data_IF_260783942793
#
_entry.id   IF_260783942793
#
_cell.length_a   1.000
_cell.length_b   1.000
_cell.length_c   1.000
_cell.angle_alpha   90.00
_cell.angle_beta   90.00
_cell.angle_gamma   90.00
#
_symmetry.space_group_name_H-M   'P 1'
#
loop_
_entity.id
_entity.type
_entity.pdbx_description
1 polymer ?
#
# COMPACT_ATOMS: atom_id res chain seq x y z
N UNK A 1 39.23 56.81 -0.36
CA UNK A 1 38.79 56.31 0.69
C UNK A 1 37.54 55.30 0.53
N UNK A 2 37.55 54.35 -0.52
CA UNK A 2 36.52 52.83 -0.72
C UNK A 2 35.14 52.95 0.39
N UNK A 3 34.23 52.57 0.17
CA UNK A 3 33.16 52.40 1.36
C UNK A 3 33.53 50.36 1.53
N UNK A 4 33.69 50.29 2.80
CA UNK A 4 34.12 48.86 3.11
C UNK A 4 32.50 47.69 2.64
N UNK A 5 32.84 46.47 2.36
CA UNK A 5 31.67 45.64 1.86
C UNK A 5 31.35 45.01 3.28
N UNK A 6 30.13 44.95 3.27
CA UNK A 6 29.34 44.64 4.44
C UNK A 6 29.77 42.95 4.83
N UNK A 7 30.20 42.34 5.58
CA UNK A 7 30.22 41.13 5.65
C UNK A 7 28.91 40.11 5.57
N UNK A 8 29.12 39.07 4.74
CA UNK A 8 27.62 37.98 4.78
C UNK A 8 27.82 37.10 6.12
N UNK A 9 26.79 36.92 6.76
CA UNK A 9 26.36 36.55 7.59
C UNK A 9 26.34 34.84 7.37
N UNK A 10 27.13 34.08 7.51
CA UNK A 10 27.01 32.91 7.06
C UNK A 10 25.99 32.20 8.19
N UNK A 11 25.23 31.01 7.77
CA UNK A 11 23.85 30.78 8.44
C UNK A 11 23.98 29.84 9.39
N UNK A 12 23.85 29.44 10.31
CA UNK A 12 24.18 28.26 11.51
C UNK A 12 24.10 26.74 11.01
N UNK A 13 25.03 26.06 10.92
CA UNK A 13 24.93 25.00 10.47
C UNK A 13 23.75 23.75 11.19
N UNK A 14 22.50 23.68 10.76
CA UNK A 14 21.92 22.77 10.96
C UNK A 14 22.08 21.11 11.30
N UNK A 15 22.24 21.01 12.58
CA UNK A 15 22.90 19.37 12.83
C UNK A 15 21.97 18.64 12.47
N UNK A 16 22.37 17.67 11.94
CA UNK A 16 21.24 16.48 11.10
C UNK A 16 20.58 15.64 12.72
N UNK A 17 19.39 15.68 12.73
CA UNK A 17 18.81 14.60 14.29
C UNK A 17 19.57 13.21 14.16
N UNK A 18 20.17 13.17 15.22
CA UNK A 18 20.41 11.93 15.70
C UNK A 18 19.63 10.84 15.94
N UNK A 19 19.85 9.67 15.14
CA UNK A 19 19.04 8.63 15.21
C UNK A 19 19.23 8.00 16.46
N UNK A 20 18.41 7.83 17.13
CA UNK A 20 18.04 7.05 18.50
C UNK A 20 17.73 5.70 18.23
N UNK A 21 18.48 4.83 18.48
CA UNK A 21 18.28 3.18 18.48
C UNK A 21 17.44 2.96 19.32
N UNK A 22 16.24 3.05 19.27
CA UNK A 22 15.79 2.36 20.52
C UNK A 22 15.51 1.07 20.72
N UNK A 23 16.33 0.66 21.44
CA UNK A 23 16.30 -1.19 22.20
C UNK A 23 14.71 -1.35 22.39
N UNK A 24 14.73 -2.47 21.84
CA UNK A 24 13.15 -3.55 22.48
C UNK A 24 13.40 -3.94 23.41
N UNK A 25 12.23 -3.28 24.11
CA UNK A 25 11.96 -3.35 25.61
C UNK A 25 11.53 -4.62 25.75
N UNK A 26 12.86 -5.54 26.58
CA UNK A 26 12.13 -6.98 26.99
C UNK A 26 10.91 -7.19 27.71
N UNK A 27 10.42 -7.86 27.04
CA UNK A 27 8.53 -8.07 27.01
C UNK A 27 8.94 -9.61 28.41
N UNK A 28 8.46 -9.20 29.41
CA UNK A 28 8.15 -10.50 30.50
C UNK A 28 7.38 -11.51 29.72
N UNK A 29 7.76 -13.12 29.79
CA UNK A 29 7.44 -14.11 29.78
C UNK A 29 6.36 -14.58 30.23
N UNK A 30 4.94 -15.04 30.08
CA UNK A 30 4.30 -15.75 30.65
C UNK A 30 4.01 -16.72 29.65
N UNK A 31 4.35 -18.02 30.31
CA UNK A 31 4.83 -19.09 29.52
C UNK A 31 3.17 -19.86 28.55
N UNK A 32 2.00 -19.52 29.69
CA UNK A 32 0.55 -20.32 29.22
C UNK A 32 -0.33 -19.40 28.01
N UNK A 33 0.20 -18.31 27.68
CA UNK A 33 0.04 -17.60 26.66
C UNK A 33 0.72 -17.95 25.38
N UNK A 34 2.08 -18.24 25.18
CA UNK A 34 2.46 -19.00 24.29
C UNK A 34 1.85 -20.10 23.44
N UNK A 35 1.53 -20.84 24.13
CA UNK A 35 1.00 -22.38 23.83
C UNK A 35 -0.17 -22.06 22.76
N UNK A 36 -0.86 -21.06 23.24
CA UNK A 36 -2.34 -20.66 22.66
C UNK A 36 -1.95 -20.00 21.13
N UNK A 37 -1.42 -19.04 21.12
CA UNK A 37 -0.83 -18.43 19.95
C UNK A 37 0.06 -18.89 19.33
N UNK A 38 0.77 -19.68 19.49
CA UNK A 38 1.57 -20.93 18.96
C UNK A 38 0.50 -22.13 17.81
N UNK A 39 -0.30 -22.47 18.39
CA UNK A 39 -0.90 -22.77 17.84
C UNK A 39 -2.17 -22.20 16.91
N UNK A 40 -2.37 -21.25 17.40
CA UNK A 40 -3.32 -20.67 16.16
C UNK A 40 -2.28 -20.15 14.93
N UNK A 41 -0.97 -19.35 15.68
CA UNK A 41 -0.02 -18.79 14.41
C UNK A 41 0.15 -20.00 13.13
N UNK A 42 0.30 -21.32 13.70
CA UNK A 42 0.58 -22.78 12.82
C UNK A 42 -0.25 -23.01 12.47
N UNK A 43 -1.89 -22.87 12.69
CA UNK A 43 -3.15 -22.76 12.14
C UNK A 43 -2.85 -21.75 10.72
N UNK A 44 -2.74 -20.31 10.88
CA UNK A 44 -2.59 -19.54 9.99
C UNK A 44 -1.65 -19.93 9.18
N UNK A 45 -0.24 -20.27 9.40
CA UNK A 45 0.53 -20.76 8.89
C UNK A 45 0.49 -21.70 7.52
N UNK A 46 -0.40 -22.51 7.77
CA UNK A 46 -0.97 -23.95 6.93
C UNK A 46 -2.13 -23.03 6.52
N UNK A 47 -2.62 -21.95 6.34
CA UNK A 47 -3.54 -21.26 5.29
C UNK A 47 -2.96 -21.56 4.12
N UNK A 48 -3.07 -21.40 3.12
CA UNK A 48 -2.81 -21.10 1.55
C UNK A 48 -2.92 -19.63 1.31
N UNK A 49 -1.94 -19.12 1.18
CA UNK A 49 -1.86 -17.67 0.49
C UNK A 49 -2.80 -17.40 -0.08
N UNK A 50 -3.39 -15.70 -0.39
CA UNK A 50 -4.35 -15.67 -1.54
C UNK A 50 -3.42 -15.76 -3.02
N UNK A 51 -4.82 -16.27 -3.93
CA UNK A 51 -4.56 -16.74 -5.42
C UNK A 51 -3.75 -15.69 -5.85
N UNK A 52 -2.32 -15.72 -6.89
CA UNK A 52 -1.68 -15.13 -7.41
C UNK A 52 -2.80 -14.05 -8.45
N UNK A 53 -3.73 -14.83 -9.50
CA UNK A 53 -4.93 -14.50 -10.08
C UNK A 53 -5.53 -13.79 -9.77
N UNK A 54 -6.24 -13.85 -8.42
CA UNK A 54 -7.21 -13.17 -7.38
C UNK A 54 -6.53 -11.80 -7.46
N UNK A 55 -5.14 -12.04 -6.75
CA UNK A 55 -4.30 -10.25 -6.79
C UNK A 55 -4.33 -9.66 -7.37
N UNK A 56 -4.44 -10.29 -8.85
CA UNK A 56 -3.62 -9.80 -10.14
C UNK A 56 -5.10 -8.82 -10.65
N UNK A 57 -6.28 -9.51 -10.41
CA UNK A 57 -7.53 -9.18 -10.87
C UNK A 57 -7.92 -7.65 -10.05
N UNK A 58 -7.84 -8.29 -8.52
CA UNK A 58 -8.05 -7.11 -7.33
C UNK A 58 -7.31 -5.52 -7.87
N UNK A 59 -5.60 -5.69 -8.03
CA UNK A 59 -5.01 -4.75 -8.85
C UNK A 59 -5.39 -3.76 -9.89
N UNK A 60 -5.85 -5.22 -10.82
CA UNK A 60 -6.85 -4.52 -12.46
C UNK A 60 -8.09 -3.56 -11.64
N UNK A 61 -8.79 -3.97 -10.91
CA UNK A 61 -10.11 -3.01 -10.32
C UNK A 61 -9.81 -2.27 -9.74
N UNK A 62 -8.83 -1.96 -8.27
CA UNK A 62 -8.31 -1.00 -8.34
C UNK A 62 -7.68 0.22 -9.06
N UNK A 63 -7.42 -0.52 -10.09
CA UNK A 63 -6.44 0.91 -10.94
C UNK A 63 -8.14 1.72 -11.68
N UNK A 64 -8.60 0.74 -12.14
CA UNK A 64 -10.02 0.80 -12.73
C UNK A 64 -10.62 1.80 -12.56
N UNK A 65 -10.79 1.69 -10.97
CA UNK A 65 -12.19 2.23 -10.29
C UNK A 65 -11.07 3.64 -9.47
N UNK A 66 -9.36 3.82 -9.60
CA UNK A 66 -9.11 5.13 -9.34
C UNK A 66 -9.41 5.64 -10.51
N UNK A 67 -9.05 5.24 -12.11
CA UNK A 67 -9.16 5.59 -12.96
C UNK A 67 -10.83 6.17 -13.63
N UNK A 68 -11.80 5.82 -12.68
CA UNK A 68 -13.04 5.94 -12.61
C UNK A 68 -14.05 5.11 -13.84
N UNK A 69 -13.26 4.25 -14.34
CA UNK A 69 -13.53 3.14 -15.27
C UNK A 69 -14.62 2.08 -14.95
N UNK A 70 -14.55 1.86 -13.71
CA UNK A 70 -15.08 1.23 -12.42
C UNK A 70 -15.80 1.73 -11.29
N UNK A 71 -17.05 1.33 -10.96
CA UNK A 71 -17.12 1.65 -9.33
C UNK A 71 -16.68 0.87 -8.47
N UNK A 72 -16.64 1.65 -7.54
CA UNK A 72 -15.73 0.87 -5.99
C UNK A 72 -16.75 0.17 -5.25
N UNK A 73 -18.08 0.09 -5.28
CA UNK A 73 -18.74 -0.85 -4.86
C UNK A 73 -18.27 -2.39 -6.05
N UNK A 74 -18.02 -2.28 -6.81
CA UNK A 74 -16.93 -3.47 -7.36
C UNK A 74 -16.12 -4.18 -7.04
N UNK A 75 -15.99 -3.52 -6.23
CA UNK A 75 -14.35 -4.53 -5.23
C UNK A 75 -14.79 -5.27 -4.07
N UNK A 76 -16.38 -4.85 -4.07
CA UNK A 76 -16.98 -6.05 -2.69
C UNK A 76 -15.66 -6.33 -1.32
N UNK A 77 -16.68 -7.96 -1.57
CA UNK A 77 -15.88 -8.26 -0.37
C UNK A 77 -13.95 -8.69 -0.69
N UNK A 78 -13.73 -8.29 -2.03
CA UNK A 78 -12.10 -8.16 -1.82
C UNK A 78 -11.18 -7.29 -1.16
N UNK A 79 -12.13 -6.40 -0.96
CA UNK A 79 -11.49 -5.03 0.01
C UNK A 79 -11.87 -4.90 1.26
N UNK A 80 -11.27 -4.44 2.26
CA UNK A 80 -11.92 -3.68 3.64
C UNK A 80 -12.47 -2.65 3.49
N UNK A 81 -13.69 -1.82 4.25
CA UNK A 81 -14.59 -1.46 4.31
C UNK A 81 -13.54 0.32 4.23
N UNK A 82 -12.68 0.36 5.35
CA UNK A 82 -11.26 1.29 5.25
C UNK A 82 -10.31 1.24 4.08
N UNK A 83 -9.97 0.65 3.25
CA UNK A 83 -9.37 0.05 1.77
C UNK A 83 -10.21 1.53 0.87
N UNK A 84 -11.69 1.11 0.56
CA UNK A 84 -12.83 1.24 0.15
C UNK A 84 -13.21 2.98 0.41
N UNK A 85 -13.42 3.15 1.69
CA UNK A 85 -13.15 4.61 1.80
C UNK A 85 -12.04 5.60 1.21
N UNK A 86 -11.23 4.93 1.61
CA UNK A 86 -9.58 5.27 1.25
C UNK A 86 -9.67 5.51 -0.26
N UNK A 87 -9.78 4.65 -0.60
CA UNK A 87 -9.73 4.61 -2.47
C UNK A 87 -10.93 5.53 -2.72
N UNK A 88 -11.64 5.78 -2.40
CA UNK A 88 -13.07 7.00 -2.73
C UNK A 88 -12.90 8.09 -2.91
N UNK A 89 -11.77 8.22 -1.72
CA UNK A 89 -11.39 10.18 -1.28
C UNK A 89 -9.55 9.76 -2.69
N UNK A 90 -8.81 8.94 -2.83
CA UNK A 90 -8.19 8.80 -3.42
C UNK A 90 -8.70 9.40 -5.35
N UNK A 91 -9.27 8.51 -5.64
CA UNK A 91 -10.68 8.49 -6.73
C UNK A 91 -11.37 9.89 -7.02
N UNK A 92 -11.50 10.99 -6.00
CA UNK A 92 -11.85 11.89 -5.92
C UNK A 92 -11.09 12.63 -6.59
N UNK A 93 -9.82 12.93 -5.63
CA UNK A 93 -8.87 14.12 -6.11
C UNK A 93 -8.06 13.46 -7.36
N UNK A 94 -7.80 12.33 -7.73
CA UNK A 94 -7.41 12.10 -9.04
C UNK A 94 -9.06 12.73 -10.33
N UNK A 95 -10.02 12.26 -10.20
CA UNK A 95 -10.86 13.12 -10.72
C UNK A 95 -11.17 14.25 -10.95
N UNK A 96 -11.15 15.11 -9.30
CA UNK A 96 -10.39 16.53 -9.90
C UNK A 96 -9.36 16.95 -10.75
N UNK A 97 -8.39 16.61 -10.03
CA UNK A 97 -6.86 16.68 -11.40
C UNK A 97 -7.37 16.64 -12.64
N UNK A 98 -7.79 15.52 -13.12
CA UNK A 98 -8.22 14.99 -14.27
C UNK A 98 -9.43 16.03 -14.87
N UNK A 99 -9.62 16.80 -14.50
CA UNK A 99 -10.91 17.54 -14.96
C UNK A 99 -10.10 18.93 -14.72
N UNK A 100 -9.20 19.35 -14.02
CA UNK A 100 -8.57 20.72 -13.87
C UNK A 100 -7.56 20.62 -15.47
N UNK A 101 -7.07 19.34 -15.83
CA UNK A 101 -5.83 19.06 -17.27
C UNK A 101 -6.84 18.60 -18.44
N UNK A 102 -7.96 18.83 -18.40
CA UNK A 102 -8.99 17.62 -19.52
C UNK A 102 -8.40 16.59 -19.74
N UNK A 103 -8.18 16.00 -18.93
CA UNK A 103 -7.26 14.38 -19.80
C UNK A 103 -8.65 13.38 -19.42
N UNK A 104 -9.06 13.40 -20.34
CA UNK A 104 -10.38 12.22 -20.92
C UNK A 104 -10.19 10.82 -21.00
N UNK A 105 -8.40 10.49 -20.81
CA UNK A 105 -8.00 9.11 -21.30
C UNK A 105 -7.83 8.56 -20.33
N UNK A 106 -9.06 7.18 -20.66
CA UNK A 106 -8.83 5.85 -20.13
C UNK A 106 -8.26 4.65 -20.42
N UNK A 107 -7.12 4.24 -20.01
CA UNK A 107 -6.72 2.88 -20.71
C UNK A 107 -6.65 1.50 -19.77
N UNK A 108 -6.58 0.90 -20.67
CA UNK A 108 -7.24 -0.99 -20.06
C UNK A 108 -5.85 -1.25 -19.25
N UNK A 109 -5.98 -1.90 -18.30
CA UNK A 109 -4.76 -2.20 -17.17
C UNK A 109 -4.44 -3.55 -17.89
N UNK A 110 -3.23 -4.37 -18.27
CA UNK A 110 -2.95 -5.60 -18.60
C UNK A 110 -2.02 -6.37 -17.05
N UNK A 111 -2.28 -7.24 -16.04
CA UNK A 111 -1.54 -7.44 -15.13
C UNK A 111 -0.20 -8.13 -16.27
N UNK A 112 0.66 -8.05 -15.85
CA UNK A 112 2.60 -8.22 -16.12
C UNK A 112 3.09 -9.81 -15.00
N UNK A 113 2.87 -8.83 -14.21
CA UNK A 113 3.73 -9.40 -13.09
C UNK A 113 3.10 -9.35 -12.00
N UNK A 114 3.05 -10.24 -11.16
CA UNK A 114 2.62 -9.99 -9.50
C UNK A 114 3.79 -10.72 -8.99
N UNK A 115 4.09 -10.25 -7.78
CA UNK A 115 5.28 -10.73 -6.64
C UNK A 115 4.89 -10.56 -5.19
N UNK A 116 4.61 -11.53 -4.30
CA UNK A 116 4.27 -12.22 -3.58
C UNK A 116 5.41 -11.95 -1.97
N UNK A 117 5.42 -11.56 -0.79
CA UNK A 117 5.99 -11.46 0.10
C UNK A 117 5.35 -12.16 1.06
N UNK A 118 5.38 -13.08 2.31
CA UNK A 118 4.44 -13.51 3.55
C UNK A 118 4.91 -12.94 4.67
N UNK A 119 5.39 -11.64 4.99
CA UNK A 119 5.72 -11.44 6.24
C UNK A 119 6.02 -12.08 7.48
N UNK A 120 4.35 -12.21 7.80
CA UNK A 120 3.40 -12.87 8.70
C UNK A 120 2.29 -14.03 8.35
N UNK A 121 2.15 -15.16 9.41
CA UNK A 121 1.39 -16.05 8.97
C UNK A 121 -0.41 -15.44 8.08
N UNK A 122 -0.90 -14.17 8.87
CA UNK A 122 -1.99 -13.93 8.71
C UNK A 122 -1.35 -12.42 7.57
N UNK A 123 -0.40 -12.00 7.23
CA UNK A 123 -0.54 -11.37 6.08
C UNK A 123 0.43 -11.51 5.15
N UNK A 124 0.10 -10.93 3.44
CA UNK A 124 0.44 -11.25 2.47
C UNK A 124 0.74 -9.69 1.97
N UNK A 125 2.42 -9.16 1.46
CA UNK A 125 2.45 -8.22 0.88
C UNK A 125 2.16 -8.90 -0.76
N UNK A 126 2.04 -7.88 -1.82
CA UNK A 126 1.81 -8.10 -3.29
C UNK A 126 2.66 -6.73 -4.05
N UNK A 127 3.26 -6.81 -5.17
CA UNK A 127 3.42 -5.94 -5.97
C UNK A 127 3.21 -6.59 -7.41
N UNK A 128 1.97 -5.80 -7.69
CA UNK A 128 1.25 -6.22 -8.93
C UNK A 128 1.87 -5.17 -10.36
N UNK A 129 2.65 -5.71 -11.69
CA UNK A 129 2.61 -4.43 -12.43
C UNK A 129 2.28 -4.47 -13.32
N UNK A 130 1.33 -3.34 -13.66
CA UNK A 130 0.12 -3.17 -14.23
C UNK A 130 0.74 -2.40 -16.07
N UNK A 131 0.48 -2.79 -17.01
CA UNK A 131 1.16 -2.27 -18.19
C UNK A 131 0.00 -1.71 -18.72
N UNK A 132 -0.47 -0.32 -19.43
CA UNK A 132 -1.59 0.29 -19.99
C UNK A 132 -0.42 0.56 -21.50
N UNK A 133 -1.64 1.28 -22.64
CA UNK A 133 -1.07 1.74 -23.79
C UNK A 133 0.22 2.63 -23.87
N UNK A 134 0.41 3.37 -22.41
CA UNK A 134 1.36 4.68 -22.35
C UNK A 134 2.12 4.06 -21.32
N UNK A 135 2.05 3.32 -19.64
CA UNK A 135 2.96 3.78 -19.52
C UNK A 135 3.34 2.27 -18.45
N UNK A 136 3.49 1.89 -17.74
CA UNK A 136 3.76 0.52 -16.58
C UNK A 136 3.43 1.58 -14.94
N UNK A 137 2.69 0.65 -14.79
CA UNK A 137 2.31 1.12 -13.30
C UNK A 137 2.58 0.01 -12.46
N UNK A 138 2.71 0.49 -10.79
CA UNK A 138 2.70 -0.49 -9.63
C UNK A 138 1.77 -0.87 -8.80
N UNK A 139 0.77 -1.47 -8.57
CA UNK A 139 0.19 -2.06 -7.38
C UNK A 139 0.58 -2.74 -6.28
N UNK A 140 0.99 -1.74 -5.26
CA UNK A 140 1.20 -2.28 -3.87
C UNK A 140 0.25 -2.50 -3.00
N UNK A 141 0.10 -3.80 -2.44
CA UNK A 141 -1.12 -3.95 -1.59
C UNK A 141 -0.72 -4.73 -0.63
N UNK A 142 -1.47 -5.12 0.72
CA UNK A 142 -1.44 -5.78 1.48
C UNK A 142 -2.92 -6.32 1.74
N UNK A 143 -2.34 -7.67 1.86
CA UNK A 143 -3.70 -8.38 2.44
C UNK A 143 -3.68 -9.64 3.61
N UNK A 144 -4.88 -9.00 4.48
CA UNK A 144 -4.89 -9.90 5.70
C UNK A 144 -5.91 -10.82 5.81
N UNK A 145 -5.44 -11.88 6.77
CA UNK A 145 -6.99 -12.45 6.90
C UNK A 145 -7.89 -12.03 7.80
N UNK A 146 -9.08 -12.14 7.33
CA UNK A 146 -9.94 -10.99 8.46
C UNK A 146 -11.45 -11.65 7.50
N UNK A 147 -12.19 -11.97 8.67
CA UNK A 147 -13.56 -12.85 8.74
C UNK A 147 -13.39 -14.02 7.94
N UNK A 148 -12.49 -15.26 8.31
CA UNK A 148 -12.31 -16.12 7.14
C UNK A 148 -11.75 -16.01 5.95
N UNK A 149 -11.46 -15.23 5.51
CA UNK A 149 -10.94 -14.88 3.72
C UNK A 149 -9.85 -13.95 3.61
N UNK A 150 -9.26 -13.95 3.03
CA UNK A 150 -7.87 -12.97 2.05
C UNK A 150 -8.94 -11.74 1.95
N UNK A 151 -8.18 -10.37 2.37
CA UNK A 151 -9.19 -9.04 1.84
C UNK A 151 -7.81 -7.99 1.73
N UNK A 152 -7.74 -7.42 0.93
CA UNK A 152 -6.30 -6.25 0.77
C UNK A 152 -7.36 -5.51 1.69
N UNK A 153 -6.38 -4.79 2.68
CA UNK A 153 -6.17 -4.05 3.81
C UNK A 153 -5.44 -2.67 3.64
N UNK A 154 -4.72 -2.65 2.42
CA UNK A 154 -4.38 -1.62 1.98
C UNK A 154 -4.19 -1.59 0.34
N UNK A 155 -4.05 0.00 -0.05
CA UNK A 155 -2.97 -0.50 -1.48
C UNK A 155 -3.20 0.96 -2.09
N UNK A 156 -1.97 1.13 -3.08
CA UNK A 156 -1.57 1.91 -3.14
C UNK A 156 -0.98 1.93 -5.32
N UNK A 157 -1.15 2.68 -5.52
CA UNK A 157 -0.71 2.60 -6.97
C UNK A 157 -0.04 4.23 -7.65
N UNK A 158 1.42 3.34 -7.88
CA UNK A 158 2.38 3.90 -8.10
C UNK A 158 2.94 4.39 -9.67
#
# INVERSE_FOLDING_TARGET
MPPASPAIAVPPRVQPPHLVLVQPLSRPQTSASHERVSEAERRLRELPGPDPRMIAAIAVHIFEALEGSRGLAQLGNAVTWKLAVHLGQVRAARQERRHLFKDERHSAPRPKRVVLCRPTPHAVEASVVLETNRRTHAVAMRFEWVTDRWRATEATVL
#
